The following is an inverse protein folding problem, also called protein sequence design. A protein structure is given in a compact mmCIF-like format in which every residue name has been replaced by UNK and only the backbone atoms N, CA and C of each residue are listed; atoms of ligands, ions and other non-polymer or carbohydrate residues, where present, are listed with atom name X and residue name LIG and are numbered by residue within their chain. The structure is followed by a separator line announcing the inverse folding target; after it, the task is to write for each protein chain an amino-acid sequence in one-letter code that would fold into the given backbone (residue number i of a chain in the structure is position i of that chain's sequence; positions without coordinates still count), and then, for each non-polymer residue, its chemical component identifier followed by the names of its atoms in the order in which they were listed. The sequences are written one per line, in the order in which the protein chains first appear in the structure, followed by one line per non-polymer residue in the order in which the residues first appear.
data_IF_481583935485
#
_entry.id   IF_481583935485
#
_cell.length_a   1.000
_cell.length_b   1.000
_cell.length_c   1.000
_cell.angle_alpha   90.00
_cell.angle_beta   90.00
_cell.angle_gamma   90.00
#
_symmetry.space_group_name_H-M   'P 1'
#
loop_
_entity.id
_entity.type
_entity.pdbx_description
1 polymer ?
#
# COMPACT_ATOMS: atom_id res chain seq x y z
N UNK A 1 -15.10 -7.83 -6.60
CA UNK A 1 -14.29 -8.97 -5.50
C UNK A 1 -12.48 -8.74 -6.35
N UNK A 2 -11.83 -8.11 -5.40
CA UNK A 2 -10.42 -8.46 -5.65
C UNK A 2 -9.90 -9.75 -5.65
N UNK A 3 -9.23 -10.06 -6.21
CA UNK A 3 -8.24 -11.66 -5.80
C UNK A 3 -6.82 -11.57 -5.99
N UNK A 4 -6.40 -11.75 -5.16
CA UNK A 4 -4.59 -12.06 -4.62
C UNK A 4 -3.84 -13.26 -4.84
N UNK A 5 -3.52 -13.34 -5.41
CA UNK A 5 -2.51 -14.86 -5.70
C UNK A 5 -0.74 -14.14 -4.28
N UNK A 6 -1.24 -15.59 -3.64
CA UNK A 6 0.20 -15.26 -2.14
C UNK A 6 1.24 -15.60 -3.27
N UNK A 7 2.57 -15.77 -2.13
CA UNK A 7 3.58 -15.74 -2.99
C UNK A 7 3.81 -17.62 -3.11
N UNK A 8 3.31 -18.57 -2.19
CA UNK A 8 3.05 -19.74 -2.43
C UNK A 8 1.73 -19.93 -3.48
N UNK A 9 1.49 -19.30 -4.46
CA UNK A 9 0.17 -19.39 -5.26
C UNK A 9 -1.45 -19.75 -4.76
N UNK A 10 -1.35 -19.78 -3.85
CA UNK A 10 -2.84 -19.76 -3.24
C UNK A 10 -3.47 -18.23 -3.74
N UNK A 11 -4.66 -18.16 -3.80
CA UNK A 11 -5.46 -17.45 -4.58
C UNK A 11 -6.32 -17.16 -2.90
N UNK A 12 -6.76 -16.29 -2.41
CA UNK A 12 -7.82 -15.25 -1.67
C UNK A 12 -8.28 -14.21 -2.21
N UNK A 13 -9.54 -13.84 -1.32
CA UNK A 13 -9.63 -12.60 -1.73
C UNK A 13 -9.17 -11.54 -1.07
N UNK A 14 -8.71 -10.45 -1.36
CA UNK A 14 -8.17 -9.16 -0.87
C UNK A 14 -8.64 -9.05 0.34
N UNK A 15 -7.99 -8.90 1.46
CA UNK A 15 -7.88 -8.50 2.49
C UNK A 15 -7.09 -7.20 2.90
N UNK A 16 -8.08 -5.97 2.88
CA UNK A 16 -7.45 -4.69 3.15
C UNK A 16 -6.74 -4.57 4.70
N UNK A 17 -7.56 -5.44 5.64
CA UNK A 17 -7.26 -5.23 6.80
C UNK A 17 -5.51 -5.74 7.08
N UNK A 18 -5.16 -6.60 6.24
CA UNK A 18 -3.59 -6.43 6.37
C UNK A 18 -2.66 -5.44 5.89
N UNK A 19 -3.24 -5.01 4.68
CA UNK A 19 -2.61 -4.03 4.28
C UNK A 19 -2.55 -2.43 5.43
N UNK A 20 -3.47 -2.40 6.19
CA UNK A 20 -4.29 -1.78 6.90
C UNK A 20 -3.22 -1.61 8.57
N UNK A 21 -2.92 -2.86 8.99
CA UNK A 21 -2.04 -3.10 10.17
C UNK A 21 -0.49 -2.85 9.42
N UNK A 22 0.11 -3.16 7.82
CA UNK A 22 1.23 -2.74 8.41
C UNK A 22 1.33 -0.83 7.99
N UNK A 23 0.59 -0.40 6.77
CA UNK A 23 0.52 0.97 6.74
C UNK A 23 0.49 1.79 7.64
N UNK A 24 -0.14 1.57 9.18
CA UNK A 24 -0.55 1.99 10.52
C UNK A 24 0.93 2.26 10.59
N UNK A 25 2.04 0.88 10.71
CA UNK A 25 2.95 1.58 11.45
C UNK A 25 4.20 2.12 10.60
N UNK A 26 4.37 2.10 9.38
CA UNK A 26 4.50 2.98 8.30
C UNK A 26 4.54 4.51 8.39
N UNK A 27 3.60 4.77 9.06
CA UNK A 27 3.11 6.61 9.32
C UNK A 27 3.27 6.78 10.39
N UNK A 28 3.42 6.03 11.70
CA UNK A 28 3.36 6.22 12.67
C UNK A 28 4.52 7.60 13.23
N UNK A 29 4.22 8.49 13.69
CA UNK A 29 4.90 9.62 14.02
C UNK A 29 5.66 10.50 12.86
N UNK A 30 4.76 10.21 11.87
CA UNK A 30 5.78 10.97 10.51
C UNK A 30 4.32 11.97 10.35
N UNK A 31 5.23 13.32 10.35
CA UNK A 31 4.32 14.21 10.00
C UNK A 31 3.86 14.68 8.89
N UNK A 32 2.97 15.24 8.19
CA UNK A 32 2.60 15.40 6.80
C UNK A 32 2.55 13.72 6.24
N UNK A 33 2.34 12.67 6.68
CA UNK A 33 1.98 11.46 6.01
C UNK A 33 0.67 10.66 6.21
N UNK A 34 0.00 10.56 5.48
CA UNK A 34 -1.39 10.44 5.84
C UNK A 34 -1.35 8.41 5.44
N UNK A 35 -2.00 7.31 6.55
CA UNK A 35 -2.42 6.00 5.88
C UNK A 35 -3.15 5.93 4.89
N UNK A 36 -4.69 6.64 5.56
CA UNK A 36 -5.75 6.78 4.58
C UNK A 36 -5.25 7.08 3.17
N UNK A 37 -4.31 8.03 2.76
CA UNK A 37 -4.49 8.37 1.41
C UNK A 37 -3.39 8.02 1.06
N UNK A 38 -2.34 6.87 1.66
CA UNK A 38 -1.39 5.91 1.03
C UNK A 38 -2.70 4.76 0.01
N UNK A 39 -3.26 4.47 1.03
CA UNK A 39 -4.20 2.89 0.57
C UNK A 39 -4.84 3.28 -0.43
N UNK A 40 -5.89 4.60 -0.49
CA UNK A 40 -6.66 5.15 -1.27
C UNK A 40 -5.95 5.15 -2.90
N UNK A 41 -5.09 5.71 -2.80
CA UNK A 41 -4.04 6.13 -4.09
C UNK A 41 -3.49 4.21 -4.36
N UNK A 42 -2.76 3.59 -3.43
CA UNK A 42 -2.57 2.15 -3.91
C UNK A 42 -3.33 0.94 -4.40
N UNK A 43 -4.83 1.16 -3.75
CA UNK A 43 -5.74 0.14 -4.08
C UNK A 43 -6.54 0.67 -5.41
N UNK A 44 -6.44 1.96 -5.90
CA UNK A 44 -6.81 2.45 -7.55
C UNK A 44 -6.01 1.71 -8.39
N UNK A 45 -4.97 1.56 -8.14
CA UNK A 45 -3.77 0.29 -8.49
C UNK A 45 -4.32 -1.04 -8.67
N UNK A 46 -5.00 -1.38 -7.78
CA UNK A 46 -5.04 -3.07 -7.85
C UNK A 46 -5.94 -3.78 -8.61
N UNK A 47 -4.81 -4.56 -9.12
CA UNK A 47 -6.43 -5.18 -10.55
C UNK A 47 -6.63 -6.86 -9.70
N UNK A 48 -7.45 -7.61 -10.29
CA UNK A 48 -7.94 -8.96 -10.37
C UNK A 48 -6.48 -9.38 -10.42
N UNK A 49 -6.19 -10.80 -9.57
CA UNK A 49 -5.47 -11.60 -9.56
C UNK A 49 -3.64 -10.98 -9.59
N UNK A 50 -4.25 -9.85 -8.66
CA UNK A 50 -2.47 -8.94 -8.26
C UNK A 50 -2.11 -10.02 -7.22
N UNK A 51 -0.28 -9.77 -7.61
CA UNK A 51 0.32 -10.55 -6.71
C UNK A 51 0.35 -10.12 -4.98
N UNK A 52 0.65 -10.67 -4.16
CA UNK A 52 1.27 -10.05 -2.61
C UNK A 52 2.63 -9.11 -3.10
N UNK A 53 3.25 -9.67 -3.92
CA UNK A 53 4.31 -8.42 -4.67
C UNK A 53 4.14 -7.39 -5.33
N UNK A 54 3.36 -7.54 -6.10
CA UNK A 54 3.01 -6.55 -6.76
C UNK A 54 2.13 -5.22 -5.98
N UNK A 55 1.30 -5.92 -4.74
CA UNK A 55 0.58 -4.95 -3.82
C UNK A 55 1.35 -4.26 -2.86
N UNK A 56 2.66 -4.60 -2.91
CA UNK A 56 3.87 -4.51 -1.79
C UNK A 56 4.52 -3.17 -2.32
N UNK A 57 5.22 -3.55 -3.81
CA UNK A 57 5.48 -2.31 -4.83
C UNK A 57 4.53 -1.33 -4.97
N UNK A 58 3.42 -1.50 -5.56
CA UNK A 58 2.46 -0.28 -5.75
C UNK A 58 2.48 0.39 -4.35
N UNK A 59 2.39 0.27 -3.21
CA UNK A 59 2.04 0.94 -1.63
C UNK A 59 3.69 1.63 -1.77
N UNK A 60 4.76 1.06 -1.85
CA UNK A 60 6.28 1.15 -1.74
C UNK A 60 5.75 2.47 -3.16
N UNK A 61 5.77 2.31 -4.22
CA UNK A 61 5.56 3.45 -5.28
C UNK A 61 4.72 4.61 -5.49
N UNK A 62 3.58 4.22 -4.34
CA UNK A 62 2.54 5.16 -3.91
C UNK A 62 2.97 6.12 -3.49
N UNK A 63 4.04 5.81 -2.60
CA UNK A 63 4.53 6.52 -1.15
C UNK A 63 5.82 7.36 -1.62
N UNK A 64 6.45 6.50 -2.51
CA UNK A 64 7.38 7.36 -3.57
C UNK A 64 6.80 8.54 -4.61
N UNK A 65 5.74 8.80 -5.47
CA UNK A 65 5.07 9.46 -5.67
C UNK A 65 4.73 10.51 -5.21
N UNK A 66 4.43 10.58 -4.34
CA UNK A 66 3.71 11.29 -2.59
C UNK A 66 4.90 12.49 -2.70
N UNK A 67 6.25 11.88 -2.59
CA UNK A 67 7.54 12.42 -2.20
C UNK A 67 7.32 14.14 -2.79
N UNK A 68 6.94 14.97 -2.29
CA UNK A 68 7.77 16.26 -2.09
C UNK A 68 8.20 17.43 -1.37
N UNK A 69 8.90 18.30 -1.60
CA UNK A 69 9.58 19.46 -0.86
C UNK A 69 8.61 19.95 0.67
N UNK A 70 7.56 19.91 0.57
CA UNK A 70 6.36 20.12 1.24
C UNK A 70 6.17 19.04 2.26
N UNK A 71 6.46 17.33 1.92
CA UNK A 71 5.79 16.46 2.74
C UNK A 71 7.38 15.42 2.61
N UNK A 72 8.28 15.61 2.66
CA UNK A 72 9.30 14.78 2.67
C UNK A 72 9.49 13.62 3.59
N UNK A 73 8.54 13.63 4.40
CA UNK A 73 8.54 12.29 5.32
C UNK A 73 7.90 10.97 4.44
N UNK A 74 7.48 11.16 3.57
CA UNK A 74 6.62 10.14 2.22
C UNK A 74 8.46 9.14 2.50
N UNK A 75 9.31 9.62 2.50
CA UNK A 75 10.42 8.95 1.73
C UNK A 75 11.37 7.83 3.17
N UNK A 76 10.29 7.77 4.41
CA UNK A 76 10.71 6.83 5.07
C UNK A 76 9.49 5.61 5.32
#
# INVERSE_FOLDING_TARGET
MIRVVKRNGRVETLDVSKIQKYTSASVEGLDGVSQSELEVDAKLQFRDMITTEEIQTTLIKTAVDKIDIDRPNWTF
#
